data_IF_575286678056
#
_entry.id   IF_575286678056
#
_cell.length_a   1.000
_cell.length_b   1.000
_cell.length_c   1.000
_cell.angle_alpha   90.00
_cell.angle_beta   90.00
_cell.angle_gamma   90.00
#
_symmetry.space_group_name_H-M   'P 1'
#
loop_
_entity.id
_entity.type
_entity.pdbx_description
1 polymer ?
#
# COMPACT_ATOMS: atom_id res chain seq x y z
N UNK A 1 13.14 -25.06 28.27
CA UNK A 1 11.86 -24.56 27.75
C UNK A 1 12.16 -22.99 28.48
N UNK A 2 12.44 -21.84 28.07
CA UNK A 2 12.69 -20.53 28.51
C UNK A 2 11.14 -20.15 28.31
N UNK A 3 10.53 -19.73 29.22
CA UNK A 3 9.08 -19.05 29.21
C UNK A 3 8.81 -18.18 27.91
N UNK A 4 8.34 -17.86 26.89
CA UNK A 4 8.13 -16.56 26.51
C UNK A 4 7.15 -15.76 27.28
N UNK A 5 7.65 -14.56 27.72
CA UNK A 5 7.48 -13.71 28.21
C UNK A 5 6.90 -12.48 27.42
N UNK A 6 5.86 -12.48 27.03
CA UNK A 6 5.26 -11.09 25.83
C UNK A 6 5.89 -9.78 26.72
N UNK A 7 6.45 -8.98 25.90
CA UNK A 7 6.71 -7.87 26.48
C UNK A 7 5.82 -7.05 25.92
N UNK A 8 4.57 -6.33 26.54
CA UNK A 8 3.64 -5.54 26.46
C UNK A 8 3.72 -4.27 25.25
N UNK A 9 4.96 -3.55 25.59
CA UNK A 9 5.72 -2.53 24.77
C UNK A 9 5.78 -3.28 23.23
N UNK A 10 6.41 -4.28 22.97
CA UNK A 10 6.72 -5.40 21.70
C UNK A 10 5.03 -5.48 21.10
N UNK A 11 4.41 -5.89 22.19
CA UNK A 11 3.09 -6.70 21.49
C UNK A 11 2.44 -5.08 20.67
N UNK A 12 1.93 -4.03 21.56
CA UNK A 12 1.44 -2.42 21.03
C UNK A 12 2.34 -2.22 20.13
N UNK A 13 3.89 -2.28 19.75
CA UNK A 13 4.58 -1.76 18.47
C UNK A 13 4.28 -2.66 17.60
N UNK A 14 4.20 -3.71 17.79
CA UNK A 14 3.52 -4.68 16.80
C UNK A 14 2.01 -4.30 15.98
N UNK A 15 1.12 -4.33 17.16
CA UNK A 15 -0.31 -3.87 16.64
C UNK A 15 -0.23 -2.34 15.96
N UNK A 16 0.63 -1.38 16.06
CA UNK A 16 0.79 -0.08 14.94
C UNK A 16 1.49 -0.69 13.93
N UNK A 17 2.43 -1.15 14.26
CA UNK A 17 2.64 -1.87 12.65
C UNK A 17 1.77 -2.25 11.62
N UNK A 18 1.45 -3.42 12.13
CA UNK A 18 0.18 -3.85 11.00
C UNK A 18 -1.00 -3.23 10.99
N UNK A 19 -1.34 -2.15 11.68
CA UNK A 19 -2.00 -1.14 11.73
C UNK A 19 -1.50 0.08 10.11
N UNK A 20 -0.58 0.12 10.45
CA UNK A 20 0.19 1.32 9.17
C UNK A 20 0.35 0.36 8.16
N UNK A 21 1.03 -0.88 8.23
CA UNK A 21 0.55 -1.78 6.73
C UNK A 21 -0.52 -1.74 6.02
N UNK A 22 -1.71 -1.99 6.73
CA UNK A 22 -3.35 -2.50 6.13
C UNK A 22 -3.49 -1.00 5.67
N UNK A 23 -3.44 -0.01 6.13
CA UNK A 23 -3.89 1.41 6.18
C UNK A 23 -2.86 1.39 4.48
N UNK A 24 -1.68 1.12 4.41
CA UNK A 24 -0.63 1.54 3.11
C UNK A 24 -0.97 0.56 2.44
N UNK A 25 -1.90 -0.85 1.85
CA UNK A 25 -1.87 -1.43 1.40
C UNK A 25 -3.61 -0.82 0.64
N UNK A 26 -3.99 -0.56 1.79
CA UNK A 26 -5.00 0.17 1.21
C UNK A 26 -5.09 1.12 0.49
N UNK A 27 -4.37 1.73 0.72
CA UNK A 27 -4.00 3.15 -0.51
C UNK A 27 -3.34 2.94 -1.69
N UNK A 28 -2.61 1.55 -1.72
CA UNK A 28 -1.56 1.23 -2.88
C UNK A 28 -2.84 0.50 -3.47
N UNK A 29 -3.73 -0.33 -3.21
CA UNK A 29 -5.06 -0.56 -3.91
C UNK A 29 -5.77 0.07 -5.06
N UNK A 30 -6.19 1.52 -3.57
CA UNK A 30 -6.81 2.99 -4.32
C UNK A 30 -5.77 3.44 -5.87
N UNK A 31 -4.80 3.45 -5.60
CA UNK A 31 -3.67 4.07 -6.43
C UNK A 31 -4.08 3.22 -7.70
N UNK A 32 -3.53 1.75 -7.65
CA UNK A 32 -3.67 1.00 -8.65
C UNK A 32 -4.98 0.52 -9.44
N UNK A 33 -6.05 1.01 -8.67
CA UNK A 33 -7.30 1.28 -9.31
C UNK A 33 -7.66 2.63 -10.08
N UNK A 34 -6.67 3.39 -9.73
CA UNK A 34 -6.60 4.62 -10.63
C UNK A 34 -6.12 5.02 -11.46
N UNK A 35 -4.96 3.60 -12.04
CA UNK A 35 -3.29 3.93 -12.66
C UNK A 35 -4.26 2.82 -14.54
N UNK A 36 -4.06 3.43 -15.11
CA UNK A 36 -3.88 2.56 -16.38
C UNK A 36 -2.47 2.35 -17.18
N UNK A 37 -2.47 1.50 -17.59
CA UNK A 37 -0.86 1.39 -18.21
C UNK A 37 -1.21 0.48 -19.47
N UNK A 38 -0.92 1.19 -20.05
CA UNK A 38 -0.80 0.59 -21.85
C UNK A 38 0.68 0.22 -22.03
N UNK A 39 0.55 -0.47 -22.47
CA UNK A 39 1.54 -1.39 -22.82
C UNK A 39 1.95 -1.52 -24.61
N UNK A 40 2.53 -0.81 -25.44
CA UNK A 40 2.59 -0.83 -26.56
C UNK A 40 4.32 -2.02 -26.42
N UNK A 41 3.52 -3.06 -27.13
CA UNK A 41 4.69 -4.55 -27.95
C UNK A 41 5.41 -3.90 -29.10
N UNK A 42 4.80 -3.45 -30.26
CA UNK A 42 5.93 -2.95 -31.20
C UNK A 42 6.71 -2.11 -31.17
N UNK A 43 6.74 -1.00 -29.98
CA UNK A 43 7.52 -0.02 -29.84
C UNK A 43 8.43 -0.06 -28.15
N UNK A 44 7.91 -1.14 -27.41
CA UNK A 44 8.34 -1.51 -26.31
C UNK A 44 8.29 -0.26 -25.01
N UNK A 45 7.17 0.52 -25.47
CA UNK A 45 7.17 1.20 -24.58
C UNK A 45 5.84 1.45 -23.63
N UNK A 46 5.97 1.59 -22.29
CA UNK A 46 5.08 1.75 -21.18
C UNK A 46 4.27 3.28 -20.92
N UNK A 47 3.08 3.66 -21.43
CA UNK A 47 2.43 4.99 -21.00
C UNK A 47 1.43 4.22 -19.48
N UNK A 48 1.96 5.29 -18.88
CA UNK A 48 1.19 5.14 -17.07
C UNK A 48 0.17 6.64 -17.44
N UNK A 49 -0.99 5.94 -17.23
CA UNK A 49 -2.14 6.74 -16.88
C UNK A 49 -2.65 7.45 -15.66
N UNK A 50 -2.75 8.04 -15.17
CA UNK A 50 -2.60 8.55 -13.45
C UNK A 50 -3.84 9.38 -13.40
N UNK A 51 -4.94 8.84 -13.06
CA UNK A 51 -6.63 9.92 -12.91
C UNK A 51 -6.47 10.15 -11.51
N UNK A 52 -6.25 11.88 -11.53
CA UNK A 52 -6.24 12.20 -10.22
C UNK A 52 -7.65 12.87 -9.63
N UNK A 53 -8.04 12.52 -9.15
CA UNK A 53 -9.73 13.00 -9.00
C UNK A 53 -9.36 14.21 -7.52
N UNK A 54 -9.38 15.74 -8.15
CA UNK A 54 -9.69 16.34 -7.15
C UNK A 54 -11.42 16.91 -6.45
N UNK A 55 -11.30 16.32 -5.54
CA UNK A 55 -12.17 17.12 -5.28
C UNK A 55 -12.37 18.51 -4.73
N UNK A 56 -12.89 19.63 -5.97
CA UNK A 56 -13.00 21.17 -5.34
C UNK A 56 -13.69 21.26 -3.85
N UNK A 57 -12.92 21.61 -3.18
CA UNK A 57 -13.37 21.98 -1.67
C UNK A 57 -14.17 23.50 -2.38
#
# INVERSE_FOLDING_TARGET
MTKYIPNPDQEEESLITAKIDSELEKLRKKLNERTFVYFNKDKKSQIRIYIRTSLRS
#
